data_IF_762008909841
#
_entry.id   IF_762008909841
#
_cell.length_a   1.000
_cell.length_b   1.000
_cell.length_c   1.000
_cell.angle_alpha   90.00
_cell.angle_beta   90.00
_cell.angle_gamma   90.00
#
_symmetry.space_group_name_H-M   'P 1'
#
loop_
_entity.id
_entity.type
_entity.pdbx_description
1 polymer ?
#
# COMPACT_ATOMS: atom_id res chain seq x y z
N UNK A 1 22.02 -7.96 15.74
CA UNK A 1 22.98 -8.07 14.68
C UNK A 1 22.33 -7.78 13.60
N UNK A 2 22.97 -6.44 12.84
CA UNK A 2 22.94 -5.70 11.88
C UNK A 2 22.66 -6.50 10.87
N UNK A 3 21.11 -6.39 10.31
CA UNK A 3 20.68 -7.25 9.15
C UNK A 3 21.31 -6.37 7.62
N UNK A 4 21.81 -5.47 7.40
CA UNK A 4 22.21 -4.61 6.55
C UNK A 4 23.84 -5.07 6.27
N UNK A 5 24.61 -5.10 7.68
CA UNK A 5 25.44 -5.60 7.86
C UNK A 5 25.63 -6.67 7.06
N UNK A 6 24.97 -7.85 7.50
CA UNK A 6 24.68 -9.17 6.98
C UNK A 6 25.24 -9.20 5.83
N UNK A 7 24.25 -8.75 4.88
CA UNK A 7 23.95 -8.44 3.34
C UNK A 7 24.82 -7.56 2.56
N UNK A 8 25.91 -7.08 3.49
CA UNK A 8 26.78 -6.09 2.79
C UNK A 8 28.16 -7.43 2.59
N UNK A 9 28.09 -8.45 3.71
CA UNK A 9 28.99 -9.33 3.62
C UNK A 9 28.93 -10.53 3.17
N UNK A 10 27.89 -10.61 2.14
CA UNK A 10 27.38 -11.61 1.42
C UNK A 10 28.25 -11.86 0.11
N UNK A 11 29.00 -12.88 0.26
CA UNK A 11 29.77 -13.04 -1.10
C UNK A 11 29.10 -14.88 -1.65
N UNK A 12 28.34 -14.19 -2.86
CA UNK A 12 27.67 -15.40 -3.64
C UNK A 12 28.71 -16.44 -3.73
N UNK A 13 29.99 -16.11 -3.97
CA UNK A 13 31.00 -16.77 -4.63
C UNK A 13 31.64 -17.63 -3.92
N UNK A 14 31.19 -17.55 -2.62
CA UNK A 14 31.30 -18.74 -1.59
C UNK A 14 30.47 -19.92 -1.65
N UNK A 15 28.88 -19.96 -2.35
CA UNK A 15 28.41 -21.21 -2.44
C UNK A 15 28.62 -21.75 -3.47
N UNK A 16 27.91 -23.22 -2.71
CA UNK A 16 28.39 -24.60 -3.80
C UNK A 16 26.80 -24.07 -4.89
N UNK A 17 27.33 -24.47 -6.31
CA UNK A 17 26.17 -24.17 -7.05
C UNK A 17 24.38 -24.31 -6.79
N UNK A 18 24.13 -25.60 -6.31
CA UNK A 18 23.15 -25.93 -5.76
C UNK A 18 22.57 -24.89 -4.99
N UNK A 19 23.40 -24.57 -3.46
CA UNK A 19 23.07 -23.44 -2.84
C UNK A 19 23.09 -22.21 -3.30
N UNK A 20 23.50 -21.73 -4.55
CA UNK A 20 23.56 -20.62 -5.27
C UNK A 20 22.52 -20.29 -6.03
N UNK A 21 21.73 -20.96 -6.64
CA UNK A 21 20.49 -21.01 -7.28
C UNK A 21 19.46 -21.02 -5.88
N UNK A 22 19.47 -21.49 -5.60
CA UNK A 22 18.37 -21.47 -4.30
C UNK A 22 18.37 -19.89 -3.48
N UNK A 23 19.77 -19.47 -3.06
CA UNK A 23 20.19 -18.09 -2.85
C UNK A 23 19.23 -17.16 -4.02
N UNK A 24 19.85 -17.07 -4.85
CA UNK A 24 19.39 -16.33 -6.05
C UNK A 24 18.34 -15.99 -6.22
N UNK A 25 16.94 -17.36 -5.86
CA UNK A 25 15.53 -17.12 -6.03
C UNK A 25 14.96 -16.64 -4.73
N UNK A 26 15.85 -16.92 -3.25
CA UNK A 26 15.47 -15.90 -2.03
C UNK A 26 15.56 -14.46 -2.04
N UNK A 27 16.60 -14.12 -2.64
CA UNK A 27 17.20 -12.75 -2.71
C UNK A 27 15.93 -11.96 -3.41
N UNK A 28 16.00 -12.77 -5.04
CA UNK A 28 14.90 -12.11 -6.05
C UNK A 28 13.53 -11.79 -5.20
N UNK A 29 13.02 -12.30 -4.16
CA UNK A 29 12.07 -12.59 -3.61
C UNK A 29 12.24 -11.81 -2.53
N UNK A 30 13.13 -11.52 -2.03
CA UNK A 30 13.93 -10.50 -0.98
C UNK A 30 13.73 -9.14 -1.52
N UNK A 31 14.31 -8.85 -2.36
CA UNK A 31 14.40 -7.85 -3.38
C UNK A 31 12.84 -6.84 -4.00
N UNK A 32 12.31 -7.79 -4.21
CA UNK A 32 10.73 -7.29 -4.59
C UNK A 32 10.00 -6.82 -3.31
N UNK A 33 10.12 -7.88 -2.16
CA UNK A 33 9.29 -7.41 -1.04
C UNK A 33 10.27 -6.30 -0.34
N UNK A 34 11.18 -5.98 -0.19
CA UNK A 34 11.89 -4.60 -0.11
C UNK A 34 11.48 -3.27 -0.78
N UNK A 35 11.39 -3.72 -2.15
CA UNK A 35 10.82 -2.65 -3.14
C UNK A 35 9.37 -2.27 -2.70
N UNK A 36 8.51 -3.63 -2.73
CA UNK A 36 7.34 -2.82 -2.40
C UNK A 36 7.24 -2.30 -1.21
N UNK A 37 8.17 -2.42 0.12
CA UNK A 37 7.97 -1.77 1.39
C UNK A 37 8.26 -0.63 1.12
N UNK A 38 8.86 0.02 0.50
CA UNK A 38 9.38 1.27 -0.09
C UNK A 38 8.53 2.00 -0.96
N UNK A 39 8.03 1.46 -1.53
CA UNK A 39 6.92 1.63 -2.39
C UNK A 39 5.68 2.47 -1.03
N UNK A 40 5.63 1.36 0.05
CA UNK A 40 4.76 1.98 0.98
C UNK A 40 4.31 3.11 2.04
N UNK A 41 6.17 2.94 2.28
CA UNK A 41 6.93 3.99 3.63
C UNK A 41 5.95 5.55 3.49
N UNK A 42 5.33 6.28 2.17
CA UNK A 42 4.57 7.35 2.98
C UNK A 42 3.40 7.25 3.62
N UNK A 43 2.65 5.63 3.54
CA UNK A 43 1.68 5.37 4.72
C UNK A 43 2.12 5.02 6.46
N UNK A 44 3.23 4.55 5.96
CA UNK A 44 3.74 3.82 7.44
C UNK A 44 4.84 4.93 7.76
N UNK A 45 4.58 6.67 7.32
CA UNK A 45 4.91 7.37 8.14
C UNK A 45 4.12 7.39 9.56
N UNK A 46 3.21 6.81 9.27
CA UNK A 46 2.10 7.40 10.93
C UNK A 46 2.20 5.79 11.87
N UNK A 47 3.06 5.41 11.75
CA UNK A 47 3.95 4.77 12.71
C UNK A 47 4.80 4.97 13.39
N UNK A 48 5.24 6.08 13.49
CA UNK A 48 6.43 7.30 13.54
C UNK A 48 5.54 7.28 15.07
N UNK A 49 6.26 8.17 16.40
CA UNK A 49 6.07 8.62 17.48
C UNK A 49 5.76 9.93 17.23
N UNK A 50 6.48 10.63 16.23
CA UNK A 50 6.46 11.90 15.83
C UNK A 50 5.45 12.58 15.11
N UNK A 51 4.30 11.28 14.48
CA UNK A 51 3.51 11.25 13.74
C UNK A 51 2.26 12.24 13.77
N UNK A 52 2.29 13.84 12.81
CA UNK A 52 1.57 14.56 13.27
C UNK A 52 0.50 14.82 12.40
N UNK A 53 0.33 13.61 11.23
CA UNK A 53 -0.81 14.09 10.24
C UNK A 53 -0.04 13.77 9.08
N UNK A 54 -0.74 13.11 7.96
CA UNK A 54 -0.80 12.74 6.71
C UNK A 54 0.16 13.95 5.52
N UNK A 55 1.69 14.08 5.22
CA UNK A 55 1.73 15.17 4.48
C UNK A 55 0.86 15.59 3.38
N UNK A 56 0.50 16.65 2.48
CA UNK A 56 -0.06 17.27 1.90
C UNK A 56 0.51 16.68 0.05
N UNK A 57 1.16 15.43 -0.13
CA UNK A 57 1.26 15.44 -1.35
C UNK A 57 0.88 13.68 -1.22
N UNK A 58 0.82 12.86 -0.01
CA UNK A 58 0.28 11.84 -0.04
C UNK A 58 -1.11 12.60 0.25
N UNK A 59 -1.88 12.91 1.10
CA UNK A 59 -3.35 13.06 0.72
C UNK A 59 -3.66 13.26 -0.43
N UNK A 60 -2.76 14.53 -2.13
CA UNK A 60 -3.13 14.57 -3.18
C UNK A 60 -3.14 13.56 -4.15
N UNK A 61 -2.08 12.34 -3.91
CA UNK A 61 -2.41 10.99 -3.91
C UNK A 61 -3.34 10.13 -4.09
N UNK A 62 -3.89 10.36 -2.46
CA UNK A 62 -4.76 9.18 -2.58
C UNK A 62 -6.23 10.01 -3.13
N UNK A 63 -6.16 11.38 -2.85
CA UNK A 63 -7.55 12.22 -4.17
C UNK A 63 -7.59 11.78 -5.56
N UNK A 64 -6.25 12.09 -6.16
CA UNK A 64 -6.12 11.36 -7.29
C UNK A 64 -6.38 9.92 -7.74
N UNK A 65 -5.83 9.17 -6.68
CA UNK A 65 -6.13 8.00 -6.54
C UNK A 65 -7.59 7.42 -6.62
N UNK A 66 -8.69 7.67 -6.07
CA UNK A 66 -10.00 7.82 -5.44
C UNK A 66 -10.47 7.84 -7.25
N UNK A 67 -10.34 9.50 -7.47
CA UNK A 67 -10.87 9.67 -8.79
C UNK A 67 -10.65 8.73 -9.71
N UNK A 68 -9.38 8.62 -10.19
CA UNK A 68 -8.73 7.58 -11.03
C UNK A 68 -9.33 6.02 -10.84
N UNK A 69 -9.43 5.23 -10.04
CA UNK A 69 -9.67 4.12 -9.72
C UNK A 69 -11.13 3.91 -10.20
N UNK A 70 -12.23 4.91 -9.43
CA UNK A 70 -14.07 4.42 -9.33
C UNK A 70 -14.41 5.66 -10.45
N UNK A 71 -13.74 6.44 -10.56
CA UNK A 71 -14.52 6.80 -12.28
C UNK A 71 -13.98 6.34 -13.38
N UNK A 72 -12.68 6.02 -13.77
CA UNK A 72 -12.50 4.68 -14.45
C UNK A 72 -13.93 3.73 -14.82
N UNK A 73 -14.48 4.06 -16.39
CA UNK A 73 -15.52 2.52 -16.63
C UNK A 73 -14.74 1.55 -16.78
N UNK A 74 -15.19 0.58 -16.34
CA UNK A 74 -14.64 -0.92 -16.84
C UNK A 74 -14.36 -1.61 -17.62
N UNK A 75 -15.00 -0.76 -18.94
CA UNK A 75 -14.64 -0.84 -20.32
C UNK A 75 -13.31 0.00 -20.31
N UNK A 76 -12.94 0.68 -19.82
CA UNK A 76 -11.29 0.79 -19.60
C UNK A 76 -10.75 0.45 -18.77
N UNK A 77 -11.35 -0.45 -17.28
CA UNK A 77 -10.33 -0.45 -16.60
C UNK A 77 -9.14 -1.52 -16.62
N UNK A 78 -7.96 -1.17 -16.50
CA UNK A 78 -6.82 -2.32 -16.52
C UNK A 78 -7.09 -3.37 -15.23
N UNK A 79 -6.22 -3.92 -15.62
CA UNK A 79 -6.51 -5.42 -14.21
C UNK A 79 -5.95 -4.83 -12.92
N UNK A 80 -5.12 -4.07 -12.78
CA UNK A 80 -4.93 -2.92 -11.49
C UNK A 80 -5.81 -2.10 -11.29
N UNK A 81 -6.55 -1.48 -11.78
CA UNK A 81 -8.11 -0.72 -11.44
C UNK A 81 -8.78 -2.06 -10.86
N UNK A 82 -9.01 -2.68 -11.38
CA UNK A 82 -9.82 -3.73 -10.39
C UNK A 82 -9.50 -4.30 -9.21
N UNK A 83 -8.22 -4.77 -9.38
CA UNK A 83 -7.49 -5.17 -8.27
C UNK A 83 -7.86 -4.15 -6.63
N UNK A 84 -7.50 -3.12 -7.13
CA UNK A 84 -7.54 -1.74 -6.32
C UNK A 84 -8.78 -1.23 -5.81
N UNK A 85 -9.82 -1.80 -6.75
CA UNK A 85 -11.11 -1.40 -6.42
C UNK A 85 -11.74 -2.60 -5.67
N UNK A 86 -11.39 -3.95 -5.45
CA UNK A 86 -11.63 -4.77 -4.54
C UNK A 86 -10.71 -5.51 -3.84
N UNK A 87 -10.19 -3.61 -3.15
CA UNK A 87 -9.57 -3.99 -1.64
C UNK A 87 -10.23 -3.23 -0.41
N UNK A 88 -10.74 -3.54 0.93
CA UNK A 88 -11.04 -3.23 1.36
C UNK A 88 -10.65 -1.61 1.99
N UNK A 89 -11.19 -1.01 2.09
CA UNK A 89 -11.33 0.86 2.76
C UNK A 89 -9.81 1.46 3.03
N UNK A 90 -9.33 0.62 3.99
CA UNK A 90 -8.13 0.92 4.55
C UNK A 90 -7.14 0.68 3.71
N UNK A 91 -7.13 -0.96 3.05
CA UNK A 91 -6.20 -1.54 2.48
C UNK A 91 -5.82 -0.43 0.85
N UNK A 92 -6.73 0.15 0.29
CA UNK A 92 -6.91 1.35 -0.54
C UNK A 92 -6.47 2.23 -0.07
N UNK A 93 -6.45 2.75 1.05
CA UNK A 93 -6.24 3.79 1.59
C UNK A 93 -4.32 4.27 1.70
N UNK A 94 -4.06 2.70 2.03
CA UNK A 94 -2.74 2.62 2.27
C UNK A 94 -2.15 2.68 0.90
N UNK A 95 -3.02 2.16 -0.25
CA UNK A 95 -2.00 2.52 -1.50
C UNK A 95 -2.18 3.59 -1.84
N UNK A 96 -3.22 4.63 -1.86
CA UNK A 96 -4.07 5.19 -2.24
C UNK A 96 -2.89 6.80 -1.84
N UNK A 97 -2.40 6.77 -0.55
CA UNK A 97 -1.21 7.67 0.47
C UNK A 97 0.01 7.45 -0.70
N UNK A 98 0.17 6.18 -1.14
CA UNK A 98 1.73 5.79 -2.00
C UNK A 98 1.59 5.92 -3.33
N UNK A 99 0.90 5.51 -3.78
CA UNK A 99 0.76 4.99 -5.19
C UNK A 99 0.23 6.09 -6.02
N UNK A 100 1.03 7.08 -6.97
CA UNK A 100 0.42 7.96 -8.37
C UNK A 100 -0.33 6.70 -9.19
N UNK A 101 -1.20 7.30 -9.89
CA UNK A 101 -1.58 7.05 -11.33
C UNK A 101 -0.31 6.39 -11.87
N UNK A 102 1.05 7.67 -12.12
CA UNK A 102 2.16 7.15 -12.55
C UNK A 102 3.07 6.18 -12.45
N UNK A 103 3.21 5.65 -11.41
CA UNK A 103 3.42 4.80 -10.77
C UNK A 103 3.27 3.42 -10.29
N UNK A 104 1.61 3.22 -10.80
CA UNK A 104 0.74 2.00 -11.57
C UNK A 104 0.62 1.63 -12.86
N UNK A 105 1.08 2.64 -13.53
CA UNK A 105 0.89 2.37 -14.88
C UNK A 105 2.77 1.72 -15.07
N UNK A 106 3.58 1.95 -14.21
CA UNK A 106 5.03 1.74 -14.35
C UNK A 106 5.32 0.63 -13.56
N UNK A 107 4.61 0.45 -12.42
CA UNK A 107 4.74 -0.90 -11.48
C UNK A 107 5.04 -2.30 -12.54
N UNK A 108 6.11 -3.05 -12.59
CA UNK A 108 6.04 -4.20 -13.12
C UNK A 108 5.12 -5.30 -12.42
N UNK A 109 4.35 -6.09 -12.47
CA UNK A 109 2.81 -7.19 -12.38
C UNK A 109 3.29 -7.50 -11.06
N UNK A 110 4.68 -8.54 -10.74
CA UNK A 110 4.65 -8.59 -9.45
C UNK A 110 5.29 -7.74 -7.88
N UNK A 111 5.51 -6.71 -8.78
CA UNK A 111 6.09 -5.45 -7.83
C UNK A 111 4.26 -5.08 -7.21
N UNK A 112 3.75 -4.70 -8.12
CA UNK A 112 2.32 -4.58 -7.87
C UNK A 112 1.47 -5.12 -7.09
N UNK A 113 1.64 -6.44 -7.38
CA UNK A 113 0.94 -7.80 -6.58
C UNK A 113 1.61 -7.39 -5.39
N UNK A 114 2.85 -7.51 -5.24
CA UNK A 114 3.19 -7.60 -3.88
C UNK A 114 2.87 -6.35 -2.87
N UNK A 115 2.67 -5.12 -3.45
CA UNK A 115 2.88 -3.86 -3.28
C UNK A 115 0.86 -4.06 -2.36
N UNK A 116 0.42 -5.05 -3.05
CA UNK A 116 -1.46 -5.06 -2.28
C UNK A 116 -1.12 -6.22 -1.67
N UNK A 117 -0.36 -6.63 -1.64
CA UNK A 117 -0.51 -8.24 -0.75
C UNK A 117 0.51 -7.59 1.03
N UNK A 118 0.88 -6.69 0.57
CA UNK A 118 1.91 -5.58 2.10
C UNK A 118 0.98 -5.01 2.13
N UNK A 119 0.16 -3.83 1.42
CA UNK A 119 -1.05 -3.28 2.13
C UNK A 119 -1.66 -3.93 2.79
N UNK A 120 -2.50 -5.37 2.32
CA UNK A 120 -3.72 -5.61 3.32
C UNK A 120 -2.95 -6.91 4.13
N UNK A 121 -2.20 -7.08 4.14
CA UNK A 121 -1.26 -7.59 5.24
C UNK A 121 -0.58 -6.39 6.39
N UNK A 122 -1.05 -5.32 6.11
CA UNK A 122 -0.30 -4.16 7.41
C UNK A 122 -1.46 -3.30 7.79
N UNK A 123 -2.48 -3.39 6.97
CA UNK A 123 -3.89 -2.68 7.31
C UNK A 123 -4.12 -2.39 8.73
N UNK A 124 -4.19 -3.67 9.53
CA UNK A 124 -4.40 -3.55 10.73
C UNK A 124 -3.90 -3.02 11.71
N UNK A 125 -2.34 -2.27 11.12
CA UNK A 125 -1.84 -1.45 11.98
C UNK A 125 -1.71 0.26 11.83
N UNK A 126 -2.33 0.14 10.86
CA UNK A 126 -2.88 1.53 10.35
C UNK A 126 -4.55 2.13 10.34
N UNK A 127 -4.95 0.92 11.02
CA UNK A 127 -6.53 1.23 10.72
C UNK A 127 -6.88 2.22 11.73
N UNK A 128 -6.49 2.13 13.30
CA UNK A 128 -6.52 3.42 14.24
C UNK A 128 -6.12 5.03 13.59
N UNK A 129 -5.33 4.90 12.57
CA UNK A 129 -4.66 5.86 12.81
C UNK A 129 -5.57 7.08 11.60
N UNK A 130 -5.72 6.06 10.68
CA UNK A 130 -6.47 6.03 8.98
C UNK A 130 -7.73 6.68 9.73
N UNK A 131 -8.96 5.73 10.62
CA UNK A 131 -10.08 6.24 10.82
C UNK A 131 -9.65 7.43 11.45
N UNK A 132 -8.89 7.87 12.86
CA UNK A 132 -8.98 9.08 13.23
C UNK A 132 -8.02 10.32 12.28
N UNK A 133 -8.00 10.36 11.45
CA UNK A 133 -7.36 11.17 10.71
C UNK A 133 -8.61 12.04 9.73
N UNK A 134 -8.78 13.40 10.68
CA UNK A 134 -9.94 13.68 9.68
C UNK A 134 -9.65 14.80 8.23
N UNK A 135 -7.91 14.27 8.08
CA UNK A 135 -7.97 14.69 6.51
C UNK A 135 -8.59 14.13 5.45
N UNK A 136 -8.27 12.72 6.24
CA UNK A 136 -8.52 11.60 5.22
C UNK A 136 -10.15 11.35 5.29
N UNK A 137 -10.91 11.42 6.18
CA UNK A 137 -11.71 11.59 6.26
C UNK A 137 -12.67 13.11 5.33
N UNK A 138 -12.30 14.08 5.38
CA UNK A 138 -12.82 14.86 4.51
C UNK A 138 -12.41 14.80 3.05
N UNK A 139 -10.74 14.01 2.62
CA UNK A 139 -11.35 13.28 1.19
C UNK A 139 -12.45 12.13 0.77
N UNK A 140 -12.25 11.37 1.66
CA UNK A 140 -13.60 10.63 1.81
C UNK A 140 -15.19 11.54 1.64
N UNK A 141 -14.97 12.36 2.15
CA UNK A 141 -16.81 13.35 2.06
C UNK A 141 -17.13 13.82 1.36
N UNK A 142 -15.55 15.09 0.42
CA UNK A 142 -15.50 15.31 -0.82
C UNK A 142 -15.28 14.71 -2.05
N UNK A 143 -15.06 13.70 -2.11
CA UNK A 143 -14.77 12.63 -2.90
C UNK A 143 -16.25 12.59 -3.21
N UNK A 144 -16.52 12.52 -5.14
CA UNK A 144 -17.90 12.46 -5.64
C UNK A 144 -17.61 10.90 -5.87
N UNK A 145 -17.63 10.01 -5.76
CA UNK A 145 -17.00 8.35 -5.99
C UNK A 145 -18.00 7.69 -4.68
N UNK A 146 -19.13 7.74 -5.11
CA UNK A 146 -20.33 7.07 -3.55
C UNK A 146 -20.00 5.79 -3.52
N UNK A 147 -19.01 4.77 -4.54
CA UNK A 147 -18.57 3.56 -4.15
C UNK A 147 -17.82 3.34 -2.85
N UNK A 148 -16.68 4.45 -3.32
CA UNK A 148 -15.42 4.70 -2.02
C UNK A 148 -16.41 5.25 -0.45
N UNK A 149 -17.52 5.62 -0.38
CA UNK A 149 -17.81 6.18 0.71
C UNK A 149 -18.92 5.25 1.41
N UNK A 150 -19.25 4.19 0.39
CA UNK A 150 -19.78 3.00 0.93
C UNK A 150 -19.16 2.02 1.57
N UNK A 151 -17.74 2.05 0.97
CA UNK A 151 -16.71 1.21 1.00
C UNK A 151 -15.78 1.32 2.62
N UNK A 152 -16.28 2.78 2.92
CA UNK A 152 -15.61 3.72 4.20
C UNK A 152 -17.12 3.32 5.22
N UNK A 153 -17.95 3.35 4.90
CA UNK A 153 -19.30 3.55 6.08
C UNK A 153 -19.38 1.94 6.55
N UNK A 154 -18.88 1.02 6.28
CA UNK A 154 -19.41 -0.71 6.40
C UNK A 154 -18.51 -1.21 7.45
N UNK A 155 -17.03 -0.33 7.72
CA UNK A 155 -16.33 -0.63 9.00
C UNK A 155 -16.87 0.02 10.43
N UNK A 156 -18.44 0.98 10.24
CA UNK A 156 -18.40 1.46 11.56
C UNK A 156 -18.63 0.87 12.60
N UNK A 157 -17.51 0.70 13.47
CA UNK A 157 -17.93 -0.24 14.82
C UNK A 157 -19.64 -0.37 15.24
N UNK A 158 -20.61 -0.97 14.96
CA UNK A 158 -21.54 -1.29 15.73
C UNK A 158 -21.43 -0.68 17.28
N UNK A 159 -22.25 0.30 17.49
CA UNK A 159 -22.56 0.99 19.00
C UNK A 159 -22.94 -0.29 19.56
N UNK A 160 -22.07 -0.92 20.76
CA UNK A 160 -22.60 -1.65 21.62
C UNK A 160 -22.88 -0.75 22.74
N UNK A 161 -23.95 -1.24 22.69
CA UNK A 161 -24.95 -0.33 24.37
C UNK A 161 -24.97 -1.73 24.90
N UNK A 162 -23.86 -1.17 26.33
CA UNK A 162 -24.63 -1.59 27.55
C UNK A 162 -25.41 -1.09 28.74
#
# INVERSE_FOLDING_TARGET
MDLVNNLRSFDPQSLPSSQLDQAVGLLEIAVLRAKAAAQLRPAFVAESADFQGFGRVALQRLEALIQYVFLTPDSLSIERIKVLRDLDAISFIVCGLCLSKKTLTRLDKALFEEVVRQARGSSHRLVNTIIASNEIAEIARTSNVQAFKESMSVDSPTEVRF
#
